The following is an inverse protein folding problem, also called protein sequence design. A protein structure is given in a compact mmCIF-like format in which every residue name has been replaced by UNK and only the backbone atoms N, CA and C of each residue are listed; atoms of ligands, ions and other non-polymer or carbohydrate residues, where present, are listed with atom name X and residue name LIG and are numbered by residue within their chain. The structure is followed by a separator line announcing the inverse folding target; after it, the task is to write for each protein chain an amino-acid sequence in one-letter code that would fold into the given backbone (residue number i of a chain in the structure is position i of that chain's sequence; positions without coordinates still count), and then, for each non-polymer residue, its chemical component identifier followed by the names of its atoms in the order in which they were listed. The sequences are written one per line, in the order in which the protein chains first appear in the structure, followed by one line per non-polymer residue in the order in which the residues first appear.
data_IF_657450839367
#
_entry.id   IF_657450839367
#
_cell.length_a   1.000
_cell.length_b   1.000
_cell.length_c   1.000
_cell.angle_alpha   90.00
_cell.angle_beta   90.00
_cell.angle_gamma   90.00
#
_symmetry.space_group_name_H-M   'P 1'
#
loop_
_entity.id
_entity.type
_entity.pdbx_description
1 polymer ?
#
# COMPACT_ATOMS: atom_id res chain seq x y z
N UNK A 1 53.29 1.38 15.25
CA UNK A 1 52.11 2.10 14.95
C UNK A 1 52.49 3.79 15.58
N UNK A 2 52.36 4.78 14.44
CA UNK A 2 52.13 6.25 14.68
C UNK A 2 50.73 6.47 15.12
N UNK A 3 50.62 7.06 16.28
CA UNK A 3 49.74 7.44 16.71
C UNK A 3 49.24 9.02 16.02
N UNK A 4 48.97 9.32 15.22
CA UNK A 4 48.37 10.77 15.21
C UNK A 4 46.90 11.39 16.06
N UNK A 5 47.69 12.51 17.01
CA UNK A 5 47.14 13.35 17.56
C UNK A 5 46.08 13.91 17.07
N UNK A 6 44.61 13.47 17.65
CA UNK A 6 43.75 14.06 16.92
C UNK A 6 43.87 15.95 17.43
N UNK A 7 43.22 16.82 16.13
CA UNK A 7 44.03 18.17 16.39
C UNK A 7 42.48 18.81 16.92
N UNK A 8 43.08 19.24 18.00
CA UNK A 8 41.78 20.85 18.92
C UNK A 8 40.84 21.14 18.39
N UNK A 9 40.13 20.82 18.90
CA UNK A 9 38.55 21.83 18.08
C UNK A 9 39.23 23.10 17.24
N UNK A 10 38.63 23.30 15.80
CA UNK A 10 39.35 25.04 16.03
C UNK A 10 38.04 25.59 15.44
N UNK A 11 38.10 26.44 16.50
CA UNK A 11 37.18 28.01 16.42
C UNK A 11 37.11 28.29 14.94
N UNK A 12 36.00 27.77 14.09
CA UNK A 12 35.78 28.17 13.03
C UNK A 12 35.01 29.95 13.36
N UNK A 13 35.61 30.90 12.81
CA UNK A 13 34.79 32.03 12.57
C UNK A 13 33.73 32.14 11.46
N UNK A 14 32.76 32.20 11.40
CA UNK A 14 31.79 32.15 10.09
C UNK A 14 31.42 33.65 10.03
N UNK A 15 32.02 34.74 11.10
CA UNK A 15 31.49 36.06 10.48
C UNK A 15 31.84 36.45 9.20
N UNK A 16 32.87 35.93 8.27
CA UNK A 16 32.49 36.02 6.62
C UNK A 16 31.90 35.59 5.77
N UNK A 17 31.50 34.01 6.58
CA UNK A 17 30.89 33.31 5.25
C UNK A 17 29.46 33.73 4.92
N UNK A 18 29.36 33.92 3.73
CA UNK A 18 28.40 33.94 2.65
C UNK A 18 27.18 32.74 2.69
N UNK A 19 26.03 32.70 3.14
CA UNK A 19 25.33 32.05 3.24
C UNK A 19 25.26 31.54 2.01
N UNK A 20 25.26 30.64 0.94
CA UNK A 20 25.06 30.32 -0.40
C UNK A 20 23.32 30.12 -0.63
N UNK A 21 22.98 30.20 -1.82
CA UNK A 21 21.81 30.00 -1.65
C UNK A 21 21.29 28.55 -1.41
N UNK A 22 20.49 28.71 -1.36
CA UNK A 22 19.33 27.48 -0.58
C UNK A 22 18.60 26.55 -1.67
N UNK A 23 19.78 25.73 -1.90
CA UNK A 23 19.20 24.69 -3.27
C UNK A 23 17.54 24.28 -3.36
N UNK A 24 17.06 24.83 -3.99
CA UNK A 24 15.04 24.85 -3.83
C UNK A 24 15.13 23.44 -4.04
N UNK A 25 13.95 23.00 -3.53
CA UNK A 25 13.64 21.74 -3.51
C UNK A 25 13.46 21.23 -5.37
N UNK A 26 14.09 19.76 -6.25
CA UNK A 26 13.92 19.51 -6.95
C UNK A 26 12.22 19.74 -7.20
N UNK A 27 11.53 20.59 -8.42
CA UNK A 27 10.31 20.27 -8.67
C UNK A 27 9.52 19.18 -8.89
N UNK A 28 8.52 19.02 -7.63
CA UNK A 28 7.54 17.39 -8.05
C UNK A 28 8.30 16.38 -6.93
N UNK A 29 9.47 16.82 -6.29
CA UNK A 29 9.99 16.19 -4.78
C UNK A 29 9.42 16.88 -3.50
N UNK A 30 8.93 16.77 -2.87
CA UNK A 30 8.41 17.13 -1.31
C UNK A 30 9.50 16.25 -0.25
N UNK A 31 10.30 17.10 0.16
CA UNK A 31 11.05 17.21 1.83
C UNK A 31 9.99 16.67 2.62
N UNK A 32 10.10 15.21 2.81
CA UNK A 32 9.02 15.18 4.35
C UNK A 32 9.84 14.79 5.28
N UNK A 33 9.83 14.96 6.35
CA UNK A 33 10.19 14.06 7.91
C UNK A 33 9.12 13.24 8.42
N UNK A 34 9.25 11.65 7.89
CA UNK A 34 8.84 10.41 8.18
C UNK A 34 9.68 9.64 9.14
N UNK A 35 9.50 8.90 9.87
CA UNK A 35 9.98 8.04 10.29
C UNK A 35 10.02 6.16 10.00
N UNK A 36 10.68 5.66 9.30
CA UNK A 36 11.26 4.70 8.54
C UNK A 36 11.85 3.65 9.76
N UNK A 37 11.51 2.57 9.46
CA UNK A 37 12.06 1.53 10.39
C UNK A 37 13.52 1.26 9.86
N UNK A 38 14.57 1.26 10.92
CA UNK A 38 16.15 1.13 10.62
C UNK A 38 16.29 -0.14 9.66
N UNK A 39 15.35 -0.83 9.77
CA UNK A 39 16.12 -2.10 8.95
C UNK A 39 15.76 -1.65 7.55
N UNK A 40 14.65 -0.92 7.20
CA UNK A 40 14.39 -0.72 6.08
C UNK A 40 15.53 -0.05 5.41
N UNK A 41 15.90 1.16 6.09
CA UNK A 41 16.96 2.30 5.65
C UNK A 41 18.69 1.20 5.48
N UNK A 42 18.69 0.42 6.43
CA UNK A 42 19.91 -0.59 5.80
C UNK A 42 19.66 -1.30 4.93
N UNK A 43 18.79 -1.94 4.84
CA UNK A 43 18.45 -2.84 3.34
C UNK A 43 18.74 -1.71 2.15
N UNK A 44 18.47 -0.88 1.97
CA UNK A 44 18.21 0.30 0.91
C UNK A 44 20.00 0.92 0.73
N UNK A 45 20.55 1.36 2.05
CA UNK A 45 21.97 1.43 1.82
C UNK A 45 22.62 0.36 1.24
N UNK A 46 22.97 -0.84 2.36
CA UNK A 46 23.52 -2.44 1.47
C UNK A 46 23.33 -2.08 0.34
N UNK A 47 22.27 -2.26 -0.55
CA UNK A 47 21.90 -2.19 -1.65
C UNK A 47 22.48 -1.46 -2.61
N UNK A 48 22.35 0.18 -2.32
CA UNK A 48 23.14 0.62 -2.77
C UNK A 48 24.60 0.80 -3.08
N UNK A 49 25.19 0.34 -2.22
CA UNK A 49 26.72 0.38 -1.53
C UNK A 49 27.19 -1.22 -2.26
N UNK A 50 26.43 -1.92 -2.91
CA UNK A 50 26.62 -3.21 -3.49
C UNK A 50 26.76 -2.86 -5.03
N UNK A 51 25.76 -1.90 -5.04
CA UNK A 51 25.69 -0.89 -6.73
C UNK A 51 26.74 -0.24 -7.26
N UNK A 52 27.62 -0.25 -6.34
CA UNK A 52 28.79 0.67 -6.89
C UNK A 52 28.42 2.23 -6.26
N UNK A 53 27.71 2.67 -5.58
CA UNK A 53 27.08 3.80 -5.02
C UNK A 53 25.71 4.66 -5.68
N UNK A 54 25.49 5.72 -4.68
CA UNK A 54 23.74 6.00 -5.45
C UNK A 54 23.01 6.91 -4.29
N UNK A 55 21.48 7.26 -4.53
CA UNK A 55 20.69 7.47 -3.21
C UNK A 55 19.85 7.08 -3.00
N UNK A 56 20.01 6.22 -1.80
CA UNK A 56 18.90 5.51 -1.34
C UNK A 56 17.80 5.79 -0.90
N UNK A 57 17.82 7.22 -1.03
CA UNK A 57 15.98 7.82 -1.04
C UNK A 57 15.69 7.46 -2.31
N UNK A 58 16.30 7.43 -3.23
CA UNK A 58 15.81 7.66 -4.61
C UNK A 58 15.42 6.00 -4.49
N UNK A 59 16.03 4.92 -4.77
CA UNK A 59 15.32 3.60 -4.28
C UNK A 59 13.66 2.64 -3.89
N UNK A 60 14.08 3.83 -2.27
CA UNK A 60 12.81 3.93 -1.60
C UNK A 60 12.04 4.52 -2.07
N UNK A 61 11.46 5.64 -2.79
CA UNK A 61 10.86 6.13 -3.68
C UNK A 61 10.61 5.84 -4.40
N UNK A 62 11.52 4.65 -5.89
CA UNK A 62 10.83 4.12 -6.40
C UNK A 62 9.99 2.67 -6.04
N UNK A 63 10.60 2.15 -4.72
CA UNK A 63 10.03 0.64 -4.35
C UNK A 63 8.48 1.47 -3.67
N UNK A 64 8.00 2.54 -3.37
CA UNK A 64 6.77 2.96 -2.80
C UNK A 64 6.04 3.37 -3.95
N UNK A 65 6.58 3.88 -5.32
CA UNK A 65 6.06 4.17 -6.83
C UNK A 65 5.50 2.67 -7.09
N UNK A 66 6.47 1.44 -7.09
CA UNK A 66 5.96 0.32 -7.68
C UNK A 66 5.20 -0.08 -6.92
N UNK A 67 4.72 -0.34 -5.80
CA UNK A 67 3.67 -0.48 -4.79
C UNK A 67 2.45 -0.14 -5.17
N UNK A 68 2.40 1.18 -5.42
CA UNK A 68 0.88 1.68 -5.98
C UNK A 68 0.99 1.21 -7.13
N UNK A 69 1.79 1.16 -8.20
CA UNK A 69 1.03 0.69 -9.18
C UNK A 69 0.68 -0.66 -9.44
N UNK A 70 1.57 -1.44 -8.39
CA UNK A 70 1.13 -3.30 -8.24
C UNK A 70 -0.24 -3.33 -7.43
N UNK A 71 -0.33 -2.40 -6.75
CA UNK A 71 -1.72 -1.76 -6.35
C UNK A 71 -2.89 -1.78 -7.32
N UNK A 72 -2.82 -1.01 -8.06
CA UNK A 72 -3.78 -0.06 -8.97
C UNK A 72 -3.85 -1.19 -10.29
N UNK A 73 -2.94 -2.19 -10.38
CA UNK A 73 -2.83 -3.13 -11.52
C UNK A 73 -3.91 -4.50 -10.60
N UNK A 74 -3.46 -4.85 -9.72
CA UNK A 74 -4.42 -5.97 -8.63
C UNK A 74 -5.93 -5.23 -8.92
N UNK A 75 -6.23 -4.12 -8.40
CA UNK A 75 -7.35 -3.70 -8.42
C UNK A 75 -8.28 -3.94 -10.28
N UNK A 76 -7.54 -3.20 -11.05
CA UNK A 76 -7.73 -3.61 -12.02
C UNK A 76 -7.60 -5.11 -12.33
N UNK A 77 -7.12 -5.73 -12.31
CA UNK A 77 -7.71 -7.37 -12.64
C UNK A 77 -9.08 -8.08 -11.68
N UNK A 78 -8.95 -7.48 -10.45
CA UNK A 78 -10.45 -7.81 -9.42
C UNK A 78 -11.30 -7.09 -10.19
N UNK A 79 -11.19 -5.53 -10.90
CA UNK A 79 -12.58 -5.41 -11.68
C UNK A 79 -13.02 -6.32 -12.67
N UNK A 80 -11.64 -6.18 -13.38
CA UNK A 80 -12.65 -7.24 -14.80
C UNK A 80 -12.83 -8.76 -14.18
N UNK A 81 -11.90 -9.10 -13.13
CA UNK A 81 -12.50 -10.95 -12.95
C UNK A 81 -14.14 -10.54 -12.03
N UNK A 82 -14.51 -9.29 -11.77
CA UNK A 82 -15.77 -9.66 -11.06
C UNK A 82 -16.83 -8.96 -12.44
N UNK A 83 -16.38 -7.86 -13.20
CA UNK A 83 -17.13 -7.81 -14.48
C UNK A 83 -17.60 -9.42 -15.13
N UNK A 84 -16.72 -9.73 -15.39
CA UNK A 84 -16.59 -11.36 -15.77
C UNK A 84 -17.40 -12.73 -15.05
N UNK A 85 -17.35 -12.19 -13.96
CA UNK A 85 -17.52 -13.02 -13.49
C UNK A 85 -19.55 -12.81 -12.75
N UNK A 86 -19.64 -11.85 -13.21
CA UNK A 86 -21.33 -11.56 -12.45
C UNK A 86 -22.41 -12.19 -13.28
N UNK A 87 -22.25 -12.40 -14.72
CA UNK A 87 -22.93 -12.72 -15.65
C UNK A 87 -23.03 -14.09 -15.29
N UNK A 88 -22.38 -14.90 -14.45
CA UNK A 88 -22.16 -16.17 -13.85
C UNK A 88 -22.90 -16.95 -12.37
N UNK A 89 -22.90 -15.65 -11.56
CA UNK A 89 -23.36 -15.34 -10.49
C UNK A 89 -25.14 -15.31 -9.97
N UNK A 90 -25.86 -14.58 -11.35
CA UNK A 90 -27.01 -14.13 -11.27
C UNK A 90 -27.90 -15.54 -11.25
N UNK A 91 -26.86 -16.57 -12.47
CA UNK A 91 -27.73 -17.54 -13.20
C UNK A 91 -27.85 -18.79 -11.55
N UNK A 92 -27.19 -18.78 -10.95
CA UNK A 92 -27.44 -19.90 -9.93
C UNK A 92 -28.47 -19.10 -8.73
N UNK A 93 -28.83 -18.13 -8.94
CA UNK A 93 -29.72 -17.40 -7.77
C UNK A 93 -31.31 -17.39 -8.07
N UNK A 94 -31.22 -17.49 -9.43
CA UNK A 94 -32.73 -17.59 -9.94
C UNK A 94 -33.32 -19.04 -9.60
N UNK A 95 -32.48 -20.14 -9.67
CA UNK A 95 -32.76 -21.42 -9.36
C UNK A 95 -33.71 -21.76 -7.95
N UNK A 96 -33.58 -20.85 -7.08
CA UNK A 96 -34.31 -21.54 -5.70
C UNK A 96 -35.69 -21.50 -5.69
N UNK A 97 -36.24 -22.45 -6.17
CA UNK A 97 -37.37 -23.52 -6.45
C UNK A 97 -38.70 -22.75 -5.10
N UNK A 98 -39.63 -22.30 -6.30
CA UNK A 98 -40.64 -21.73 -5.13
C UNK A 98 -41.01 -22.98 -4.51
N UNK A 99 -40.99 -23.28 -3.30
CA UNK A 99 -41.80 -24.98 -2.45
C UNK A 99 -43.12 -24.57 -2.92
N UNK A 100 -43.64 -25.29 -3.65
CA UNK A 100 -44.84 -25.96 -3.80
C UNK A 100 -45.77 -26.91 -3.07
N UNK A 101 -46.61 -26.22 -2.35
CA UNK A 101 -47.91 -26.36 -1.45
C UNK A 101 -47.12 -27.01 -0.40
N UNK A 102 -48.21 -27.18 1.32
CA UNK A 102 -49.50 -27.97 1.11
C UNK A 102 -50.96 -27.27 1.33
N UNK A 103 -51.96 -27.48 0.88
CA UNK A 103 -53.31 -26.36 0.60
C UNK A 103 -53.55 -27.33 2.48
N UNK A 104 -53.86 -26.41 3.07
CA UNK A 104 -54.86 -26.68 4.01
C UNK A 104 -56.16 -27.59 4.03
N UNK A 105 -55.86 -28.41 4.21
CA UNK A 105 -57.39 -29.54 3.68
C UNK A 105 -58.13 -28.84 4.93
N UNK A 106 -59.67 -28.36 5.25
CA UNK A 106 -60.53 -27.93 5.57
C UNK A 106 -61.27 -28.98 6.52
N UNK A 107 -60.58 -29.41 7.68
CA UNK A 107 -61.63 -30.29 8.68
C UNK A 107 -62.97 -30.14 8.58
N UNK A 108 -63.32 -31.63 7.93
CA UNK A 108 -65.14 -31.37 7.93
C UNK A 108 -65.55 -31.85 9.39
N UNK A 109 -66.29 -30.22 9.54
CA UNK A 109 -67.54 -30.13 10.80
C UNK A 109 -68.45 -31.36 10.62
N UNK A 110 -68.28 -31.95 11.89
CA UNK A 110 -69.39 -32.96 12.06
C UNK A 110 -69.98 -32.14 12.94
N UNK A 111 -71.61 -31.92 12.21
CA UNK A 111 -72.97 -31.51 12.95
C UNK A 111 -73.97 -32.49 12.81
N UNK A 112 -74.25 -33.30 13.67
CA UNK A 112 -75.58 -33.80 14.44
C UNK A 112 -75.73 -34.78 15.19
N UNK A 113 -76.16 -34.68 16.50
CA UNK A 113 -77.52 -34.98 17.58
C UNK A 113 -77.00 -36.39 17.92
N UNK A 114 -77.75 -36.69 19.21
CA UNK A 114 -78.69 -36.11 19.86
C UNK A 114 -78.82 -35.41 21.13
#
# INVERSE_FOLDING_TARGET
MRKTVAEKYRDVDFSRAKRGAVVKPEPGKTKISIRLDNTVIEFFRAAVDRAGGGNYQTLINDALLEHIHRRSTLDAVRQVVREELWPYGNARRSNSRPQRTRSARPLRRYVRRT
#
